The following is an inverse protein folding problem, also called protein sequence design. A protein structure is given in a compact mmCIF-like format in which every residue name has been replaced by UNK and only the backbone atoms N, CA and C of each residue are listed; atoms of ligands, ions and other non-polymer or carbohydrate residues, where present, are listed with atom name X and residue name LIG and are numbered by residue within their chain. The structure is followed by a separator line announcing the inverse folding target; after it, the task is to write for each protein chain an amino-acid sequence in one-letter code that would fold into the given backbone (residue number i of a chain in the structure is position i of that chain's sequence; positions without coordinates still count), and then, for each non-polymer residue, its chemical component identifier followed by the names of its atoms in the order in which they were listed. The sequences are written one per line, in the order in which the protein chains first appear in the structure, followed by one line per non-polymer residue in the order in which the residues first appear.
data_IF_563810432334
#
_entry.id   IF_563810432334
#
_cell.length_a   1.000
_cell.length_b   1.000
_cell.length_c   1.000
_cell.angle_alpha   90.00
_cell.angle_beta   90.00
_cell.angle_gamma   90.00
#
_symmetry.space_group_name_H-M   'P 1'
#
loop_
_entity.id
_entity.type
_entity.pdbx_description
1 polymer ?
#
# COMPACT_ATOMS: atom_id res chain seq x y z
N UNK A 1 16.11 -3.42 -3.18
CA UNK A 1 15.63 -2.37 -2.82
C UNK A 1 16.31 -1.17 -1.51
N UNK A 2 17.01 -1.00 -1.83
CA UNK A 2 17.61 -0.32 -1.06
C UNK A 2 17.31 1.33 -1.20
N UNK A 3 17.16 2.67 0.03
CA UNK A 3 16.98 3.51 -0.10
C UNK A 3 16.01 3.96 1.08
N UNK A 4 14.88 4.98 1.26
CA UNK A 4 14.78 5.70 1.83
C UNK A 4 12.78 5.38 1.58
N UNK A 5 12.49 4.56 2.25
CA UNK A 5 10.77 4.82 1.81
C UNK A 5 9.96 5.76 2.91
N UNK A 6 9.12 7.00 2.07
CA UNK A 6 8.64 7.46 2.47
C UNK A 6 7.62 6.88 3.51
N UNK A 7 6.90 8.19 4.35
CA UNK A 7 5.66 7.84 5.39
C UNK A 7 4.86 7.45 4.64
N UNK A 8 3.68 6.09 4.92
CA UNK A 8 2.44 6.80 4.11
C UNK A 8 1.63 5.52 5.16
N UNK A 9 0.49 5.76 4.19
CA UNK A 9 -0.99 5.03 5.15
C UNK A 9 -1.02 3.75 4.59
N UNK A 10 -0.88 2.70 5.34
CA UNK A 10 -1.81 1.65 5.33
C UNK A 10 -3.04 1.40 5.49
N UNK A 11 -3.94 0.99 4.68
CA UNK A 11 -5.36 0.82 4.45
C UNK A 11 -5.96 -0.29 4.26
N UNK A 12 -6.91 -0.92 4.72
CA UNK A 12 -8.36 -1.85 4.47
C UNK A 12 -9.52 -1.66 4.78
N UNK A 13 -10.52 -1.72 3.77
CA UNK A 13 -12.02 -1.85 3.94
C UNK A 13 -12.06 -3.44 4.90
N UNK A 14 -12.72 -3.10 5.74
CA UNK A 14 -13.14 -4.11 6.87
C UNK A 14 -14.28 -4.84 6.30
N UNK A 15 -14.43 -5.64 5.35
CA UNK A 15 -15.65 -6.34 5.00
C UNK A 15 -15.38 -7.81 5.16
N UNK A 16 -16.54 -8.37 5.64
CA UNK A 16 -16.62 -10.18 5.52
C UNK A 16 -15.92 -10.87 4.02
N UNK A 17 -15.16 -11.64 4.08
CA UNK A 17 -14.76 -12.13 2.84
C UNK A 17 -14.00 -13.55 2.98
N UNK A 18 -14.33 -14.54 2.48
CA UNK A 18 -14.53 -15.70 2.19
C UNK A 18 -12.68 -15.82 2.15
N UNK A 19 -11.95 -15.06 1.04
CA UNK A 19 -10.66 -15.07 0.73
C UNK A 19 -9.49 -14.67 2.22
N UNK A 20 -10.36 -14.20 3.31
CA UNK A 20 -9.60 -14.58 4.61
C UNK A 20 -9.94 -14.93 5.75
N UNK A 21 -9.29 -15.44 6.33
CA UNK A 21 -8.82 -16.23 7.56
C UNK A 21 -8.55 -15.81 9.14
N UNK A 22 -9.00 -14.56 9.15
CA UNK A 22 -8.77 -14.09 10.49
C UNK A 22 -10.05 -13.17 11.12
N UNK A 23 -9.81 -13.09 11.84
CA UNK A 23 -11.06 -12.21 12.59
C UNK A 23 -11.13 -10.47 12.11
N UNK A 24 -12.77 -10.44 12.20
CA UNK A 24 -12.86 -9.02 11.69
C UNK A 24 -13.00 -8.23 10.72
N UNK A 25 -11.84 -8.74 9.91
CA UNK A 25 -10.74 -8.05 9.20
C UNK A 25 -10.50 -6.65 9.00
N UNK A 26 -9.79 -6.75 10.28
CA UNK A 26 -9.66 -5.10 11.00
C UNK A 26 -8.48 -5.08 10.72
N UNK A 27 -6.99 -5.55 10.54
CA UNK A 27 -6.00 -5.18 10.29
C UNK A 27 -5.26 -5.55 8.84
N UNK A 28 -4.97 -3.95 8.34
CA UNK A 28 -4.70 -3.69 6.86
C UNK A 28 -3.32 -4.76 7.18
N UNK A 29 -2.84 -4.74 7.80
CA UNK A 29 -1.05 -5.69 7.26
C UNK A 29 -1.61 -7.12 7.09
N UNK A 30 -2.75 -7.84 8.05
CA UNK A 30 -3.14 -9.13 7.47
C UNK A 30 -3.80 -9.23 6.19
N UNK A 31 -4.63 -8.13 5.76
CA UNK A 31 -5.63 -8.50 4.69
C UNK A 31 -4.64 -8.33 3.75
N UNK A 32 -3.46 -7.64 3.09
CA UNK A 32 -2.48 -7.46 2.44
C UNK A 32 -1.31 -8.73 2.29
N UNK A 33 -1.14 -9.65 3.73
CA UNK A 33 -0.68 -10.36 3.46
C UNK A 33 -1.33 -12.08 3.01
N UNK A 34 -2.74 -11.84 2.66
CA UNK A 34 -3.54 -13.22 2.51
C UNK A 34 -3.57 -12.57 1.10
N UNK A 35 -4.33 -11.49 0.83
CA UNK A 35 -4.76 -11.44 -0.53
C UNK A 35 -3.55 -10.41 -1.35
N UNK A 36 -2.40 -10.88 -1.55
CA UNK A 36 -1.33 -9.65 -1.61
C UNK A 36 -0.87 -10.26 -3.38
N UNK A 37 -0.38 -11.91 -2.96
CA UNK A 37 -0.36 -13.03 -3.98
C UNK A 37 -1.29 -13.34 -4.77
N UNK A 38 -2.40 -13.19 -4.57
CA UNK A 38 -3.89 -12.90 -6.03
C UNK A 38 -3.51 -11.61 -6.54
N UNK A 39 -3.29 -10.63 -5.86
CA UNK A 39 -3.32 -8.98 -6.90
C UNK A 39 -2.30 -9.69 -7.73
N UNK A 40 -0.87 -9.97 -7.15
CA UNK A 40 0.24 -9.93 -8.18
C UNK A 40 -0.17 -10.70 -9.54
N UNK A 41 -0.83 -12.07 -9.32
CA UNK A 41 -1.39 -13.10 -10.32
C UNK A 41 -2.32 -12.10 -11.15
N UNK A 42 -3.06 -11.11 -10.37
CA UNK A 42 -4.31 -10.93 -11.47
C UNK A 42 -3.64 -9.14 -12.26
N UNK A 43 -2.20 -8.67 -11.64
CA UNK A 43 -1.92 -8.12 -12.43
C UNK A 43 -0.75 -8.50 -13.47
N UNK A 44 -0.06 -9.51 -13.37
CA UNK A 44 0.54 -10.84 -13.62
C UNK A 44 -0.29 -11.36 -15.41
N UNK A 45 -1.51 -11.37 -15.01
CA UNK A 45 -2.76 -11.66 -15.83
C UNK A 45 -2.64 -10.26 -17.28
N UNK A 46 -3.15 -9.49 -16.77
CA UNK A 46 -3.11 -7.91 -17.13
C UNK A 46 -2.35 -7.11 -18.14
N UNK A 47 -1.12 -7.66 -17.65
CA UNK A 47 0.22 -7.12 -18.65
C UNK A 47 0.75 -8.87 -19.39
N UNK A 48 -0.27 -10.04 -19.33
CA UNK A 48 0.06 -10.73 -20.47
C UNK A 48 1.34 -11.26 -20.09
N UNK A 49 1.88 -11.35 -18.72
CA UNK A 49 3.09 -11.87 -18.15
C UNK A 49 2.86 -13.68 -17.58
N UNK A 50 1.71 -14.02 -17.88
CA UNK A 50 1.13 -15.69 -17.93
C UNK A 50 1.55 -16.33 -18.41
N UNK A 51 1.99 -17.65 -18.66
CA UNK A 51 2.65 -18.70 -19.71
C UNK A 51 2.68 -19.94 -19.26
N UNK A 52 1.73 -21.04 -19.63
CA UNK A 52 1.48 -22.52 -18.94
C UNK A 52 1.80 -22.58 -17.80
N UNK A 53 0.84 -21.60 -17.18
CA UNK A 53 0.60 -22.06 -15.66
C UNK A 53 1.87 -21.24 -14.74
N UNK A 54 2.49 -20.33 -15.36
CA UNK A 54 3.54 -19.36 -14.71
C UNK A 54 3.48 -18.20 -14.76
N UNK A 55 3.33 -17.34 -13.82
CA UNK A 55 3.77 -15.86 -13.99
C UNK A 55 5.20 -15.36 -13.70
N UNK A 56 5.90 -14.63 -14.65
CA UNK A 56 6.73 -14.06 -14.43
C UNK A 56 7.03 -12.42 -13.65
N UNK A 57 7.95 -12.41 -13.22
CA UNK A 57 8.08 -10.52 -12.65
C UNK A 57 8.84 -9.81 -14.25
N UNK A 58 8.11 -8.67 -14.08
CA UNK A 58 8.38 -7.70 -15.16
C UNK A 58 9.69 -8.18 -15.21
N UNK A 59 9.74 -8.22 -16.74
CA UNK A 59 11.49 -8.03 -17.10
C UNK A 59 12.04 -6.69 -17.72
N UNK A 60 12.85 -6.04 -16.96
CA UNK A 60 13.38 -4.81 -16.84
C UNK A 60 14.07 -4.14 -18.45
N UNK A 61 15.08 -5.51 -19.02
CA UNK A 61 16.20 -5.69 -19.81
C UNK A 61 15.97 -6.53 -20.73
N UNK A 62 16.59 -6.23 -21.88
CA UNK A 62 16.54 -7.74 -22.60
C UNK A 62 17.40 -8.56 -22.53
N UNK A 63 18.33 -8.21 -21.37
CA UNK A 63 19.44 -9.36 -21.12
C UNK A 63 19.03 -9.86 -20.13
N UNK A 64 18.14 -11.07 -20.31
CA UNK A 64 17.81 -11.74 -19.40
C UNK A 64 18.30 -12.96 -19.03
N UNK A 65 18.90 -12.34 -17.86
CA UNK A 65 19.92 -13.64 -17.20
C UNK A 65 19.03 -14.75 -16.48
N UNK A 66 18.78 -16.09 -17.21
CA UNK A 66 17.94 -17.11 -16.14
C UNK A 66 17.72 -17.76 -15.07
N UNK A 67 19.25 -17.26 -14.36
CA UNK A 67 19.18 -17.84 -13.14
C UNK A 67 18.52 -16.78 -11.95
N UNK A 68 18.09 -15.45 -12.45
CA UNK A 68 18.24 -13.91 -12.09
C UNK A 68 16.50 -13.94 -11.70
N UNK A 69 15.50 -14.81 -13.03
CA UNK A 69 14.36 -14.05 -13.34
C UNK A 69 13.73 -15.30 -12.23
N UNK A 70 13.00 -14.20 -11.97
CA UNK A 70 11.60 -14.36 -10.98
C UNK A 70 10.37 -14.60 -11.20
N UNK A 71 9.89 -15.70 -10.89
CA UNK A 71 8.13 -16.01 -10.94
C UNK A 71 8.01 -16.60 -10.13
N UNK A 72 5.95 -17.42 -10.21
CA UNK A 72 6.02 -18.24 -9.00
C UNK A 72 4.59 -19.05 -10.19
N UNK A 73 4.47 -20.43 -9.67
CA UNK A 73 3.49 -21.22 -10.13
C UNK A 73 2.03 -20.62 -9.97
N UNK A 74 1.07 -20.50 -11.04
CA UNK A 74 -0.13 -20.09 -10.93
C UNK A 74 -0.71 -20.89 -9.00
N UNK A 75 -0.64 -22.37 -9.43
CA UNK A 75 -1.11 -23.01 -8.89
C UNK A 75 -1.15 -22.84 -7.19
N UNK A 76 0.58 -22.24 -7.17
CA UNK A 76 0.89 -22.41 -5.38
C UNK A 76 0.24 -21.26 -4.92
N UNK A 77 0.06 -20.13 -5.64
CA UNK A 77 -0.98 -18.74 -5.64
C UNK A 77 -2.73 -19.68 -4.68
N UNK A 78 -3.05 -20.53 -5.69
CA UNK A 78 -4.64 -20.83 -5.25
C UNK A 78 -4.33 -21.80 -4.58
N UNK A 79 -3.79 -22.86 -4.13
CA UNK A 79 -4.12 -24.08 -3.35
C UNK A 79 -4.89 -24.13 -1.90
N UNK A 80 -5.28 -22.60 -1.63
CA UNK A 80 -5.77 -22.63 -0.38
C UNK A 80 -7.09 -21.30 -1.32
N UNK A 81 -7.15 -21.22 -1.77
CA UNK A 81 -8.15 -20.31 -2.19
C UNK A 81 -8.91 -21.09 -3.53
N UNK A 82 -8.94 -22.03 -4.23
CA UNK A 82 -9.33 -22.66 -5.23
C UNK A 82 -8.82 -22.00 -6.62
N UNK A 83 -9.57 -22.25 -7.66
CA UNK A 83 -9.17 -21.66 -8.87
C UNK A 83 -9.59 -20.31 -9.12
N UNK A 84 -8.34 -19.49 -10.13
CA UNK A 84 -9.35 -18.10 -10.39
C UNK A 84 -10.48 -17.36 -10.62
N UNK A 85 -11.39 -18.33 -11.05
CA UNK A 85 -12.59 -17.93 -11.54
C UNK A 85 -13.42 -18.04 -10.29
N UNK A 86 -13.40 -19.02 -9.36
CA UNK A 86 -13.55 -18.92 -7.90
C UNK A 86 -13.66 -17.17 -7.19
N UNK A 87 -12.51 -16.54 -7.11
CA UNK A 87 -12.10 -15.48 -6.87
C UNK A 87 -12.45 -14.63 -7.65
N UNK A 88 -12.17 -14.45 -8.67
CA UNK A 88 -12.79 -13.61 -9.78
C UNK A 88 -14.55 -13.47 -9.08
N UNK A 89 -15.15 -14.72 -8.94
CA UNK A 89 -16.82 -14.73 -8.59
C UNK A 89 -16.92 -14.15 -7.09
N UNK A 90 -15.96 -13.89 -6.29
CA UNK A 90 -15.85 -13.31 -5.40
C UNK A 90 -15.61 -12.33 -5.03
N UNK A 91 -14.74 -11.36 -6.17
CA UNK A 91 -14.43 -10.03 -5.85
C UNK A 91 -14.84 -9.26 -7.18
N UNK A 92 -15.45 -9.90 -7.66
CA UNK A 92 -16.43 -9.12 -8.65
C UNK A 92 -17.85 -8.03 -8.17
N UNK A 93 -18.54 -8.75 -7.37
CA UNK A 93 -19.64 -8.33 -7.00
C UNK A 93 -19.08 -7.41 -5.89
N UNK A 94 -18.15 -7.40 -5.09
CA UNK A 94 -17.73 -7.26 -3.63
C UNK A 94 -17.75 -5.48 -3.21
N UNK A 95 -18.47 -5.06 -2.22
CA UNK A 95 -18.54 -3.62 -2.40
C UNK A 95 -17.63 -2.78 -1.61
N UNK A 96 -16.58 -3.82 -1.23
CA UNK A 96 -15.31 -3.31 -0.57
C UNK A 96 -14.16 -3.27 -1.97
N UNK A 97 -14.20 -3.86 -2.75
CA UNK A 97 -13.06 -3.50 -4.09
C UNK A 97 -12.77 -1.90 -4.24
N UNK A 98 -12.21 -1.23 -3.92
CA UNK A 98 -11.92 0.26 -4.03
C UNK A 98 -11.00 0.05 -5.70
N UNK A 99 -10.21 -0.33 -5.67
CA UNK A 99 -9.61 -0.12 -7.35
C UNK A 99 -10.42 -0.88 -8.40
N UNK A 100 -11.62 -1.34 -7.96
CA UNK A 100 -12.92 -1.91 -9.45
C UNK A 100 -13.38 -0.41 -9.83
N UNK A 101 -13.20 0.55 -8.86
CA UNK A 101 -13.45 2.05 -9.52
C UNK A 101 -12.84 2.68 -10.78
N UNK A 102 -11.67 2.52 -10.52
CA UNK A 102 -11.01 3.03 -11.87
C UNK A 102 -10.18 1.59 -12.72
N UNK A 103 -10.28 0.40 -12.49
CA UNK A 103 -10.14 -1.21 -13.05
C UNK A 103 -11.23 -1.86 -13.04
N UNK A 104 -12.10 -1.84 -13.74
CA UNK A 104 -13.47 -2.73 -13.84
C UNK A 104 -13.02 -4.67 -13.70
N UNK A 105 -11.64 -5.29 -13.84
CA UNK A 105 -11.49 -6.42 -13.95
C UNK A 105 -10.81 -6.56 -12.52
N UNK A 106 -10.18 -5.50 -11.84
CA UNK A 106 -9.77 -5.58 -10.40
C UNK A 106 -10.23 -6.28 -9.25
N UNK A 107 -9.10 -7.49 -8.89
CA UNK A 107 -9.73 -8.08 -7.71
C UNK A 107 -8.58 -7.72 -6.37
N UNK A 108 -9.40 -8.53 -5.46
CA UNK A 108 -9.14 -8.04 -3.77
C UNK A 108 -8.56 -6.50 -3.64
N UNK A 109 -9.44 -5.54 -4.51
CA UNK A 109 -8.97 -4.23 -4.06
C UNK A 109 -9.73 -3.31 -3.01
N UNK A 110 -9.86 -4.20 -1.63
CA UNK A 110 -9.89 -3.90 -0.70
C UNK A 110 -8.85 -3.60 0.24
N UNK A 111 -7.47 -3.39 -0.21
CA UNK A 111 -6.59 -2.42 0.94
C UNK A 111 -5.67 -2.29 -0.40
N UNK A 112 -4.79 -0.87 0.46
CA UNK A 112 -3.65 -0.57 -0.17
C UNK A 112 -2.51 0.22 0.48
N UNK A 113 -1.73 0.77 -0.30
CA UNK A 113 -1.20 1.61 0.77
C UNK A 113 -0.92 3.31 -0.45
N UNK A 114 -0.92 4.49 0.44
CA UNK A 114 -1.01 5.62 0.30
C UNK A 114 0.26 6.55 0.45
N UNK A 115 0.99 6.41 -0.01
CA UNK A 115 2.58 7.12 0.10
C UNK A 115 2.15 8.52 0.22
N UNK A 116 2.78 9.33 0.78
CA UNK A 116 3.14 10.89 1.36
C UNK A 116 3.54 11.29 0.05
N UNK A 117 4.57 10.73 -0.62
CA UNK A 117 4.79 11.27 -1.58
C UNK A 117 4.01 10.64 -2.80
N UNK A 118 4.86 11.52 -4.07
CA UNK A 118 3.75 11.13 -5.43
C UNK A 118 4.79 9.86 -6.31
N UNK A 119 5.29 8.83 -5.31
CA UNK A 119 5.93 7.45 -5.58
C UNK A 119 4.82 6.22 -5.58
N UNK A 120 5.19 5.31 -6.50
CA UNK A 120 4.76 4.04 -6.61
C UNK A 120 5.60 3.66 -5.27
N UNK A 121 5.33 2.99 -4.09
CA UNK A 121 5.97 2.02 -3.39
C UNK A 121 6.50 0.67 -4.39
N UNK A 122 7.56 0.57 -4.99
CA UNK A 122 7.47 -0.71 -6.08
C UNK A 122 7.59 -1.49 -4.77
N UNK A 123 7.48 -2.91 -5.02
CA UNK A 123 7.71 -4.16 -4.69
C UNK A 123 9.06 -5.28 -5.48
N UNK A 124 9.91 -4.49 -6.46
CA UNK A 124 10.03 -4.94 -7.09
C UNK A 124 11.14 -3.73 -7.82
N UNK A 125 11.58 -2.70 -7.43
CA UNK A 125 12.86 -1.93 -7.63
C UNK A 125 14.14 -2.20 -6.84
N UNK A 126 15.26 -1.66 -7.62
CA UNK A 126 16.35 -2.04 -7.25
C UNK A 126 16.80 -0.73 -6.12
N UNK A 127 16.12 0.62 -6.22
CA UNK A 127 16.16 1.76 -5.62
C UNK A 127 14.85 2.21 -5.20
N UNK A 128 14.36 2.92 -4.07
CA UNK A 128 13.48 3.53 -3.91
C UNK A 128 13.28 4.63 -4.33
N UNK A 129 12.50 5.34 -5.54
CA UNK A 129 12.23 6.17 -6.08
C UNK A 129 12.43 7.56 -5.32
N UNK A 130 13.03 8.47 -5.55
CA UNK A 130 12.57 9.81 -5.24
C UNK A 130 11.91 10.40 -5.06
N UNK A 131 10.18 10.78 -4.30
CA UNK A 131 9.17 11.85 -5.09
C UNK A 131 9.36 13.28 -5.00
N UNK A 132 9.06 13.86 -5.87
CA UNK A 132 8.49 15.04 -6.28
C UNK A 132 7.52 16.13 -5.39
N UNK A 133 6.69 15.49 -4.79
CA UNK A 133 5.48 16.00 -4.11
C UNK A 133 5.65 15.76 -2.97
N UNK A 134 5.04 16.07 -1.65
CA UNK A 134 4.78 15.87 -0.75
C UNK A 134 3.61 16.14 0.12
N UNK A 135 2.52 15.18 0.09
CA UNK A 135 1.44 15.11 0.85
C UNK A 135 1.05 16.32 2.06
N UNK A 136 2.14 16.17 2.91
CA UNK A 136 2.16 16.57 3.79
C UNK A 136 1.95 17.87 3.95
N UNK A 137 3.09 18.73 2.68
CA UNK A 137 3.44 20.21 2.84
C UNK A 137 1.97 20.81 2.40
N UNK A 138 1.49 19.95 1.14
CA UNK A 138 0.59 20.27 0.32
C UNK A 138 -0.52 20.87 0.89
N UNK A 139 -1.24 19.97 1.80
CA UNK A 139 -1.40 19.95 2.98
C UNK A 139 -1.90 21.19 3.84
N UNK A 140 -0.59 21.41 4.40
CA UNK A 140 -0.40 22.74 5.32
C UNK A 140 -1.02 23.96 4.06
N UNK A 141 -0.57 24.32 3.13
CA UNK A 141 -0.71 25.04 1.83
C UNK A 141 -1.94 24.96 1.91
N UNK A 142 -2.77 23.99 1.68
CA UNK A 142 -4.00 23.77 1.24
C UNK A 142 -5.31 24.58 2.53
N UNK A 143 -4.92 24.16 3.56
CA UNK A 143 -5.43 24.49 4.78
C UNK A 143 -5.36 26.26 5.20
N UNK A 144 -4.21 26.96 5.19
CA UNK A 144 -3.79 28.22 4.79
C UNK A 144 -4.98 28.44 3.62
N UNK A 145 -5.16 27.95 3.06
CA UNK A 145 -5.96 28.71 1.80
C UNK A 145 -7.48 28.58 2.15
N UNK A 146 -7.96 27.28 2.76
CA UNK A 146 -9.57 26.95 3.00
C UNK A 146 -9.68 26.78 4.49
N UNK A 147 -9.67 28.06 5.15
CA UNK A 147 -9.71 27.86 6.55
C UNK A 147 -11.18 27.34 7.10
N UNK A 148 -12.20 26.86 6.50
CA UNK A 148 -12.97 26.46 6.63
C UNK A 148 -12.89 24.78 6.67
N UNK A 149 -12.32 23.96 5.88
CA UNK A 149 -11.38 22.84 6.03
C UNK A 149 -10.46 22.33 7.23
N UNK A 150 -9.79 23.63 7.54
CA UNK A 150 -8.72 23.69 8.73
C UNK A 150 -9.57 23.60 10.18
N UNK A 151 -10.95 24.23 10.23
CA UNK A 151 -12.03 24.26 11.60
C UNK A 151 -12.61 22.84 11.58
N UNK A 152 -12.78 22.08 10.80
CA UNK A 152 -13.23 20.65 10.41
C UNK A 152 -12.48 19.84 10.58
N UNK A 153 -11.03 19.87 10.49
CA UNK A 153 -10.42 18.76 11.37
C UNK A 153 -9.97 19.30 12.51
N UNK A 154 -9.37 20.75 13.07
CA UNK A 154 -9.20 20.95 14.42
C UNK A 154 -10.44 20.27 15.31
N UNK A 155 -11.40 20.36 14.89
CA UNK A 155 -13.05 20.00 15.57
C UNK A 155 -13.38 18.73 15.37
N UNK A 156 -13.32 17.99 14.43
CA UNK A 156 -13.04 16.25 14.60
C UNK A 156 -11.99 15.62 14.81
N UNK A 157 -10.28 16.02 15.07
CA UNK A 157 -9.58 15.19 14.84
C UNK A 157 -8.47 15.43 16.29
N UNK A 158 -7.90 14.85 16.80
CA UNK A 158 -6.81 15.00 17.60
C UNK A 158 -6.05 16.36 16.96
N UNK A 159 -5.76 17.63 17.53
CA UNK A 159 -4.99 19.28 17.15
C UNK A 159 -3.26 17.99 17.06
N UNK A 160 -2.36 18.47 15.48
CA UNK A 160 -1.36 18.18 15.60
C UNK A 160 -0.69 19.24 14.88
N UNK A 161 0.93 19.34 15.07
CA UNK A 161 1.35 20.38 14.07
C UNK A 161 2.53 19.39 13.39
N UNK A 162 2.54 18.62 12.25
CA UNK A 162 1.64 19.33 10.84
C UNK A 162 0.43 18.87 11.34
N UNK A 163 -1.28 19.30 10.56
CA UNK A 163 -2.06 18.67 11.28
C UNK A 163 -2.40 17.25 10.38
N UNK A 164 -1.30 17.03 9.56
CA UNK A 164 -1.72 15.82 8.80
C UNK A 164 -1.46 14.14 9.99
N UNK A 165 -0.58 14.40 10.84
CA UNK A 165 -0.29 13.76 11.68
C UNK A 165 -2.25 13.24 12.77
N UNK A 166 -2.77 14.54 13.08
CA UNK A 166 -3.85 14.22 13.21
C UNK A 166 -5.09 13.58 12.51
N UNK A 167 -4.67 14.01 11.45
CA UNK A 167 -6.24 13.01 10.07
C UNK A 167 -6.43 11.40 10.56
N UNK A 168 -4.86 10.96 10.46
CA UNK A 168 -3.99 9.82 10.82
C UNK A 168 -4.29 8.86 11.78
N UNK A 169 -4.23 9.20 13.27
CA UNK A 169 -4.01 8.84 13.89
C UNK A 169 -5.51 7.65 14.59
N UNK A 170 -6.37 8.26 14.01
CA UNK A 170 -7.25 6.64 13.75
C UNK A 170 -7.47 5.97 13.53
N UNK A 171 -7.09 4.74 13.92
CA UNK A 171 -7.12 3.81 12.90
C UNK A 171 -8.44 2.95 13.11
N UNK A 172 -9.50 3.53 13.30
CA UNK A 172 -10.69 3.33 12.35
C UNK A 172 -11.57 4.53 13.06
N UNK A 173 -11.49 5.42 11.87
CA UNK A 173 -12.19 6.81 11.75
C UNK A 173 -13.58 6.65 11.97
N UNK A 174 -14.30 7.86 12.64
CA UNK A 174 -15.29 8.02 12.68
C UNK A 174 -16.38 7.74 11.06
N UNK A 175 -17.71 7.59 10.77
CA UNK A 175 -18.37 8.23 9.54
C UNK A 175 -18.10 9.40 9.14
N UNK A 176 -18.42 10.20 10.57
CA UNK A 176 -17.93 12.23 10.27
C UNK A 176 -16.57 11.92 9.96
N UNK A 177 -15.72 11.50 10.34
CA UNK A 177 -14.22 11.62 10.12
C UNK A 177 -13.55 10.98 9.25
N UNK A 178 -14.05 10.43 8.30
CA UNK A 178 -14.01 9.42 7.22
C UNK A 178 -14.75 10.83 5.67
N UNK A 179 -15.81 11.49 5.90
CA UNK A 179 -16.22 12.33 5.84
C UNK A 179 -15.45 13.38 5.26
N UNK A 180 -14.99 13.95 6.34
CA UNK A 180 -14.17 15.01 6.16
C UNK A 180 -12.25 14.62 5.72
N UNK A 181 -11.70 13.50 5.94
CA UNK A 181 -10.56 12.79 5.10
C UNK A 181 -10.96 12.77 3.82
N UNK A 182 -12.27 12.26 3.55
CA UNK A 182 -12.57 12.63 2.01
C UNK A 182 -12.51 13.69 1.10
N UNK A 183 -12.57 14.38 2.07
CA UNK A 183 -13.09 15.58 1.35
C UNK A 183 -11.36 16.50 1.17
N UNK A 184 -10.92 16.42 2.06
CA UNK A 184 -9.18 16.49 2.49
C UNK A 184 -8.51 16.13 1.52
N UNK A 185 -8.86 14.54 0.85
CA UNK A 185 -8.29 13.87 -0.07
C UNK A 185 -8.65 14.43 -1.51
N UNK A 186 -9.66 14.51 -1.28
CA UNK A 186 -10.37 15.25 -2.62
C UNK A 186 -9.83 17.29 -3.19
N UNK A 187 -9.79 17.43 -2.08
CA UNK A 187 -9.08 18.97 -2.39
C UNK A 187 -7.14 18.95 -2.28
N UNK A 188 -6.87 18.07 -2.04
CA UNK A 188 -5.44 17.61 -2.25
C UNK A 188 -5.06 17.29 -3.21
N UNK A 189 -5.66 16.71 -3.90
CA UNK A 189 -5.61 15.66 -5.28
C UNK A 189 -6.16 16.60 -6.46
N UNK A 190 -6.66 17.78 -6.41
CA UNK A 190 -6.77 18.64 -7.19
C UNK A 190 -6.14 19.76 -7.05
N UNK A 191 -5.09 19.96 -6.60
CA UNK A 191 -3.71 20.94 -6.38
C UNK A 191 -2.48 20.10 -7.00
N UNK A 192 -2.28 18.95 -6.74
CA UNK A 192 -1.19 17.95 -6.79
C UNK A 192 -0.70 18.55 -8.04
N UNK A 193 0.32 18.43 -8.51
CA UNK A 193 1.12 18.94 -10.30
C UNK A 193 1.35 18.09 -10.83
N UNK A 194 0.66 17.11 -10.66
CA UNK A 194 0.93 16.07 -11.81
C UNK A 194 -0.07 14.42 -11.61
N UNK A 195 -0.09 13.63 -12.51
CA UNK A 195 -0.87 12.77 -13.08
C UNK A 195 -1.38 11.91 -11.57
N UNK A 196 -2.15 11.85 -11.03
CA UNK A 196 -2.32 11.34 -9.82
C UNK A 196 -2.24 9.90 -9.30
N UNK A 197 -1.17 9.44 -8.38
CA UNK A 197 -0.67 8.07 -8.59
C UNK A 197 -1.62 6.83 -8.76
N UNK A 198 -1.74 5.62 -8.84
CA UNK A 198 -2.80 4.33 -8.62
C UNK A 198 -2.72 4.59 -7.01
N UNK A 199 -1.81 4.30 -6.84
CA UNK A 199 -2.23 4.65 -4.96
C UNK A 199 -2.96 5.37 -4.21
N UNK A 200 -2.65 6.42 -4.73
CA UNK A 200 -3.40 7.95 -4.20
C UNK A 200 -5.30 7.75 -4.47
N UNK A 201 -5.40 7.71 -6.12
CA UNK A 201 -6.43 6.98 -6.63
C UNK A 201 -7.30 6.32 -5.71
N UNK A 202 -6.52 4.92 -5.46
CA UNK A 202 -6.97 3.43 -4.93
C UNK A 202 -7.66 4.00 -3.34
N UNK A 203 -6.56 4.66 -2.40
CA UNK A 203 -7.08 5.13 -1.83
C UNK A 203 -8.40 6.31 -1.38
N UNK A 204 -8.37 7.35 -2.14
CA UNK A 204 -9.58 7.40 -2.57
C UNK A 204 -10.73 7.54 -2.74
N UNK A 205 -10.96 6.31 -3.58
CA UNK A 205 -11.80 5.31 -3.65
C UNK A 205 -11.99 4.59 -2.77
N UNK A 206 -11.20 4.37 -1.75
CA UNK A 206 -11.28 3.66 -0.43
C UNK A 206 -12.40 4.62 0.53
N UNK A 207 -12.10 5.64 0.09
CA UNK A 207 -12.81 6.57 1.40
C UNK A 207 -14.00 6.96 1.07
N UNK A 208 -14.37 7.18 -0.15
CA UNK A 208 -15.32 7.11 -0.65
C UNK A 208 -16.34 5.67 -0.26
N UNK A 209 -15.82 4.62 -0.72
CA UNK A 209 -16.66 3.78 -0.42
C UNK A 209 -16.67 3.30 0.72
N UNK A 210 -15.97 4.09 1.45
CA UNK A 210 -15.90 3.56 2.98
C UNK A 210 -17.32 4.58 3.66
N UNK A 211 -17.24 6.07 3.11
CA UNK A 211 -18.51 6.99 3.14
C UNK A 211 -19.86 6.01 2.79
N UNK A 212 -19.81 5.92 1.29
CA UNK A 212 -21.01 5.62 0.43
C UNK A 212 -21.85 4.44 0.95
N UNK A 213 -20.73 3.35 1.15
CA UNK A 213 -21.73 1.71 1.83
C UNK A 213 -21.41 1.64 3.49
N UNK A 214 -20.84 2.73 4.18
CA UNK A 214 -20.63 2.65 5.35
C UNK A 214 -19.56 1.44 5.85
N UNK A 215 -19.34 1.01 5.25
CA UNK A 215 -18.33 0.02 5.23
C UNK A 215 -16.78 0.58 6.27
N UNK A 216 -16.23 -0.05 7.39
CA UNK A 216 -15.07 0.78 8.31
C UNK A 216 -14.12 0.89 7.35
N UNK A 217 -13.42 1.87 7.48
CA UNK A 217 -12.14 1.92 7.20
C UNK A 217 -10.95 1.57 8.37
N UNK A 218 -10.01 0.89 7.81
CA UNK A 218 -8.83 0.55 9.06
C UNK A 218 -8.28 1.36 8.32
N UNK A 219 -7.10 2.39 9.18
CA UNK A 219 -5.69 2.95 9.02
C UNK A 219 -4.80 2.68 9.61
N UNK A 220 -3.71 2.75 9.38
CA UNK A 220 -2.67 2.32 9.64
C UNK A 220 -1.33 3.46 9.67
N UNK A 221 -1.08 4.96 10.19
CA UNK A 221 0.27 5.41 9.71
C UNK A 221 1.35 4.75 9.62
N UNK A 222 2.36 4.90 8.66
CA UNK A 222 3.19 3.92 8.54
C UNK A 222 4.41 4.76 8.68
N UNK A 223 5.56 5.45 9.63
CA UNK A 223 6.42 6.19 9.43
C UNK A 223 7.24 5.78 8.20
N UNK A 224 7.91 6.77 7.89
CA UNK A 224 9.64 6.94 6.98
C UNK A 224 10.41 5.87 7.42
N UNK A 225 11.04 5.19 6.97
CA UNK A 225 11.85 3.95 7.31
C UNK A 225 12.83 3.83 6.09
N UNK A 226 14.35 3.52 6.33
CA UNK A 226 15.43 2.98 5.87
C UNK A 226 15.51 1.71 5.25
N UNK A 227 15.43 1.21 4.13
CA UNK A 227 15.40 -0.35 3.59
C UNK A 227 17.50 -0.72 3.18
N UNK A 228 17.81 -1.83 3.76
CA UNK A 228 18.92 -2.67 3.00
C UNK A 228 18.52 -3.71 1.84
N UNK A 229 17.09 -3.52 1.55
CA UNK A 229 16.43 -4.95 0.37
C UNK A 229 16.08 -5.79 1.58
N UNK A 230 16.81 -6.25 2.41
CA UNK A 230 16.04 -7.32 3.30
C UNK A 230 15.11 -6.74 4.27
N UNK A 231 15.79 -5.65 5.40
CA UNK A 231 14.85 -5.12 6.25
C UNK A 231 14.73 -4.05 6.26
N UNK A 232 13.90 -3.39 6.85
CA UNK A 232 13.44 -1.93 7.28
C UNK A 232 13.41 -1.39 8.18
N UNK A 233 13.92 -0.41 8.53
CA UNK A 233 14.55 0.36 10.01
C UNK A 233 13.28 1.30 9.99
N UNK A 234 12.60 1.84 11.09
CA UNK A 234 12.10 2.06 11.30
C UNK A 234 12.45 3.20 12.27
N UNK A 235 12.94 4.49 12.47
CA UNK A 235 13.80 4.81 13.73
C UNK A 235 13.10 5.37 15.00
N UNK A 236 13.33 5.71 15.53
CA UNK A 236 12.58 6.26 16.96
C UNK A 236 11.46 7.14 16.83
N UNK A 237 10.05 6.90 17.29
CA UNK A 237 9.05 7.39 16.97
C UNK A 237 7.43 7.77 17.72
N UNK A 238 7.18 8.93 17.85
CA UNK A 238 5.74 8.58 18.82
C UNK A 238 5.09 7.05 18.79
N UNK A 239 4.95 6.64 19.39
CA UNK A 239 3.49 5.70 19.86
C UNK A 239 2.12 5.51 19.31
N UNK A 240 2.44 7.21 19.31
CA UNK A 240 0.40 7.52 19.11
C UNK A 240 0.52 8.17 17.64
N UNK A 241 1.22 9.06 17.42
CA UNK A 241 0.98 10.04 15.80
C UNK A 241 2.07 9.47 14.47
N UNK A 242 3.79 8.43 15.01
CA UNK A 242 3.91 7.94 14.26
C UNK A 242 4.93 8.99 13.48
N UNK A 243 4.76 10.08 14.07
CA UNK A 243 6.44 11.58 13.86
C UNK A 243 7.50 11.11 14.41
N UNK A 244 8.76 10.71 13.32
CA UNK A 244 10.05 10.14 13.95
C UNK A 244 10.38 11.30 15.08
N UNK A 245 11.11 10.77 16.14
CA UNK A 245 11.43 11.19 17.26
C UNK A 245 13.23 11.88 17.02
N UNK A 246 12.99 13.65 17.42
CA UNK A 246 13.89 14.08 16.99
C UNK A 246 13.94 15.37 18.19
N UNK A 247 14.99 16.07 18.20
CA UNK A 247 14.97 16.71 19.27
C UNK A 247 14.05 17.82 19.09
N UNK A 248 13.55 18.38 18.36
CA UNK A 248 12.10 19.42 17.42
C UNK A 248 11.05 18.88 17.64
N UNK A 249 10.98 17.23 17.69
CA UNK A 249 9.76 16.73 17.80
C UNK A 249 9.30 16.23 19.06
N UNK A 250 10.44 15.89 19.61
CA UNK A 250 10.49 15.13 20.85
C UNK A 250 11.18 15.30 22.26
N UNK A 251 10.79 15.45 23.38
CA UNK A 251 11.45 15.61 24.09
C UNK A 251 12.22 14.56 25.37
N UNK A 252 12.51 13.09 25.00
CA UNK A 252 12.25 12.14 25.42
C UNK A 252 11.09 11.96 26.14
N UNK A 253 10.48 12.58 26.97
CA UNK A 253 9.26 12.22 27.87
C UNK A 253 7.88 12.80 27.13
N UNK A 254 7.76 13.65 26.11
CA UNK A 254 6.36 13.82 25.18
C UNK A 254 6.84 14.26 24.07
N UNK A 255 5.95 14.04 22.95
CA UNK A 255 5.73 14.10 21.39
C UNK A 255 4.81 15.75 21.36
N UNK A 256 6.45 16.44 20.74
CA UNK A 256 5.83 17.72 20.30
C UNK A 256 4.46 18.04 19.45
N UNK A 257 4.42 16.86 18.51
CA UNK A 257 3.93 17.07 17.64
C UNK A 257 1.88 16.92 17.99
N UNK A 258 2.04 15.69 18.81
CA UNK A 258 0.63 15.51 19.02
C UNK A 258 0.59 15.22 20.96
N UNK A 259 1.50 15.97 21.13
CA UNK A 259 1.22 16.21 22.64
C UNK A 259 1.15 14.99 23.72
N UNK A 260 1.37 13.56 23.25
CA UNK A 260 1.53 12.63 23.80
C UNK A 260 2.47 12.12 24.67
N UNK A 261 2.13 11.56 25.91
CA UNK A 261 3.37 11.51 27.10
C UNK A 261 3.84 10.28 26.88
N UNK A 262 5.12 10.31 27.42
CA UNK A 262 5.75 8.35 27.35
C UNK A 262 6.80 9.08 26.66
N UNK A 263 7.96 7.95 26.42
CA UNK A 263 9.00 7.99 25.73
C UNK A 263 9.24 7.38 24.77
N UNK A 264 9.56 7.74 23.42
CA UNK A 264 9.05 7.70 22.00
C UNK A 264 9.46 6.02 21.95
N UNK A 265 9.05 5.30 21.11
CA UNK A 265 8.88 4.26 20.48
C UNK A 265 10.54 3.67 20.21
N UNK A 266 11.22 2.42 20.69
CA UNK A 266 12.68 2.56 20.28
C UNK A 266 12.75 1.85 18.51
N UNK A 267 13.89 2.20 18.25
CA UNK A 267 13.92 1.74 16.97
C UNK A 267 13.79 0.71 16.66
N UNK A 268 12.81 -0.26 15.33
CA UNK A 268 12.05 -1.34 14.56
C UNK A 268 13.01 -1.64 13.54
N UNK A 269 13.26 -3.07 13.76
CA UNK A 269 13.89 -3.69 12.53
C UNK A 269 12.53 -4.44 12.47
N UNK A 270 12.34 -4.78 10.81
CA UNK A 270 11.58 -5.50 10.44
C UNK A 270 11.84 -6.04 9.15
N UNK A 271 11.67 -7.02 8.63
CA UNK A 271 11.69 -7.60 7.08
C UNK A 271 11.16 -6.85 6.31
N UNK A 272 11.60 -6.44 5.46
CA UNK A 272 10.61 -6.13 4.14
C UNK A 272 9.76 -6.49 3.53
N UNK A 273 8.78 -5.89 3.09
CA UNK A 273 7.51 -6.47 2.44
C UNK A 273 7.90 -7.81 1.60
N UNK A 274 8.83 -7.84 1.06
CA UNK A 274 9.61 -9.09 -0.16
C UNK A 274 8.92 -8.82 -1.42
N UNK A 275 9.44 -9.77 -2.29
CA UNK A 275 9.26 -9.88 -3.57
C UNK A 275 8.09 -11.18 -3.17
N UNK A 276 6.96 -11.63 -2.64
CA UNK A 276 6.58 -12.92 -2.42
C UNK A 276 5.35 -12.29 -3.49
N UNK A 277 4.70 -12.97 -4.12
CA UNK A 277 4.80 -14.35 -4.06
C UNK A 277 6.08 -14.83 -5.39
N UNK A 278 6.90 -14.04 -5.91
CA UNK A 278 8.28 -14.73 -6.85
C UNK A 278 9.19 -15.00 -5.82
N UNK A 279 9.61 -16.07 -6.57
CA UNK A 279 10.91 -16.94 -6.34
C UNK A 279 11.73 -17.09 -7.91
N UNK A 280 12.59 -17.19 -7.81
CA UNK A 280 13.62 -17.46 -8.52
C UNK A 280 13.17 -18.81 -9.11
N UNK A 281 12.70 -18.71 -10.66
CA UNK A 281 12.28 -19.75 -11.57
C UNK A 281 12.80 -21.27 -11.36
N UNK A 282 14.19 -21.03 -11.36
CA UNK A 282 15.61 -22.34 -10.88
C UNK A 282 14.98 -23.32 -10.12
N UNK A 283 14.30 -22.75 -8.91
CA UNK A 283 14.40 -23.29 -7.62
C UNK A 283 13.35 -24.34 -8.00
N UNK A 284 12.20 -24.13 -8.94
CA UNK A 284 10.84 -24.94 -9.30
C UNK A 284 10.89 -25.03 -11.46
N UNK A 285 12.28 -25.02 -11.78
CA UNK A 285 11.87 -25.07 -13.27
C UNK A 285 13.63 -26.46 -13.43
N UNK A 286 14.42 -25.87 -12.77
CA UNK A 286 15.53 -26.10 -12.96
C UNK A 286 16.40 -24.74 -13.57
N UNK A 287 17.73 -25.21 -14.48
CA UNK A 287 18.21 -23.85 -14.65
C UNK A 287 17.92 -24.54 -16.16
N UNK A 288 17.79 -25.77 -16.89
CA UNK A 288 17.84 -26.06 -18.32
C UNK A 288 15.92 -25.39 -18.27
N UNK A 289 15.23 -25.87 -17.34
CA UNK A 289 13.83 -25.69 -17.83
C UNK A 289 13.49 -23.98 -17.75
N UNK A 290 13.97 -23.62 -16.93
CA UNK A 290 14.05 -21.97 -16.61
C UNK A 290 14.45 -21.16 -18.02
N UNK A 291 15.43 -21.61 -19.10
CA UNK A 291 15.88 -21.57 -19.82
C UNK A 291 14.71 -21.89 -21.32
N UNK A 292 14.28 -22.95 -21.16
CA UNK A 292 13.48 -23.39 -21.91
C UNK A 292 11.69 -22.83 -21.95
N UNK A 293 11.57 -22.62 -20.85
CA UNK A 293 10.54 -21.65 -20.63
C UNK A 293 10.86 -20.08 -21.05
N UNK A 294 12.29 -19.66 -20.62
CA UNK A 294 11.99 -18.11 -21.39
C UNK A 294 12.00 -18.48 -23.12
N UNK A 295 13.03 -18.95 -23.55
CA UNK A 295 12.88 -18.88 -24.92
C UNK A 295 11.53 -19.34 -25.68
N UNK A 296 9.76 -19.64 -25.18
CA UNK A 296 8.99 -19.88 -25.49
C UNK A 296 8.35 -18.59 -25.03
N UNK A 297 8.36 -17.71 -23.33
CA UNK A 297 8.11 -16.73 -23.42
C UNK A 297 8.18 -15.68 -24.37
N UNK A 298 9.33 -15.30 -24.60
CA UNK A 298 10.28 -14.18 -25.07
C UNK A 298 9.42 -14.22 -26.58
N UNK A 299 9.61 -15.79 -27.18
CA UNK A 299 9.27 -15.94 -28.63
C UNK A 299 7.37 -15.61 -28.86
N UNK A 300 6.21 -15.80 -27.64
CA UNK A 300 5.66 -15.63 -27.54
C UNK A 300 5.08 -13.95 -27.25
N UNK A 301 5.70 -13.11 -27.04
CA UNK A 301 5.76 -11.46 -26.68
C UNK A 301 5.99 -10.58 -27.68
N UNK A 302 6.82 -11.23 -29.00
CA UNK A 302 7.79 -10.35 -30.14
C UNK A 302 8.80 -10.05 -29.70
#
# INVERSE_FOLDING_TARGET
MQGTTPEFIRWALAHECPLRDFPKWKDPNKTERHLRAIRVYQNAVQDSRVLDGIAIEPLVSSDVVPNEVLGFRVDDVFEFYGDPSSVASICEPCPANAVRQSDSQAWVGCFGLMPVSNIVLPDLVDEVPVGTVDLREQLELLLTQQPYLEESIRTCFPRTSPEWYGLWISRVPSIKQRQIQLQVVNELLKVVPCAITPPWEAFQSALRLSVDRKIPLHIQLVPEAVTDGVYWYVDQHCGRCCAISTALTHTGQQCQVCKNEGRPREPQRRFVRGKRPYWKMTRFLGAEGTSKYLERYLKQKG
#
